data_IF_525575147172
#
_entry.id   IF_525575147172
#
_cell.length_a   1.000
_cell.length_b   1.000
_cell.length_c   1.000
_cell.angle_alpha   90.00
_cell.angle_beta   90.00
_cell.angle_gamma   90.00
#
_symmetry.space_group_name_H-M   'P 1'
#
loop_
_entity.id
_entity.type
_entity.pdbx_description
1 polymer ?
#
# COMPACT_ATOMS: atom_id res chain seq x y z
N UNK A 1 -11.77 48.77 30.60
CA UNK A 1 -10.92 48.32 29.24
C UNK A 1 -11.16 47.06 29.65
N UNK A 2 -12.07 46.35 28.49
CA UNK A 2 -12.31 44.48 28.80
C UNK A 2 -11.14 44.28 27.49
N UNK A 3 -10.46 43.19 27.83
CA UNK A 3 -9.52 42.74 26.98
C UNK A 3 -10.36 41.95 25.84
N UNK A 4 -10.06 41.92 24.48
CA UNK A 4 -10.57 41.17 23.45
C UNK A 4 -10.39 39.37 23.91
N UNK A 5 -11.56 39.00 23.76
CA UNK A 5 -11.50 37.49 24.20
C UNK A 5 -11.34 36.84 22.91
N UNK A 6 -9.89 36.18 22.93
CA UNK A 6 -9.73 35.39 21.58
C UNK A 6 -9.92 34.01 21.41
N UNK A 7 -11.63 34.66 20.61
CA UNK A 7 -12.56 33.34 20.27
C UNK A 7 -12.00 32.41 19.45
N UNK A 8 -11.29 31.33 19.73
CA UNK A 8 -10.47 30.43 18.68
C UNK A 8 -11.80 30.05 17.53
N UNK A 9 -11.51 30.01 16.02
CA UNK A 9 -11.74 29.73 15.00
C UNK A 9 -12.07 28.12 14.45
N UNK A 10 -11.93 27.57 15.72
CA UNK A 10 -12.48 26.09 15.28
C UNK A 10 -12.98 25.59 16.50
N UNK A 11 -13.97 25.27 16.13
CA UNK A 11 -15.03 23.94 17.78
C UNK A 11 -13.96 23.69 18.72
N UNK A 12 -14.35 23.62 19.88
CA UNK A 12 -13.62 23.02 20.93
C UNK A 12 -13.87 21.78 21.30
N UNK A 13 -13.15 20.55 21.40
CA UNK A 13 -12.93 19.75 21.12
C UNK A 13 -14.20 19.00 22.54
N UNK A 14 -14.54 18.01 21.97
CA UNK A 14 -15.65 17.51 22.90
C UNK A 14 -15.29 16.76 24.38
N UNK A 15 -15.56 17.76 25.43
CA UNK A 15 -15.78 17.90 26.59
C UNK A 15 -16.33 16.50 27.39
N UNK A 16 -17.43 15.86 26.97
CA UNK A 16 -17.95 14.51 27.20
C UNK A 16 -17.15 13.69 27.07
N UNK A 17 -16.23 13.54 25.96
CA UNK A 17 -15.10 12.54 25.90
C UNK A 17 -14.34 12.72 26.90
N UNK A 18 -13.28 14.21 26.39
CA UNK A 18 -11.57 14.19 26.87
C UNK A 18 -11.28 14.42 28.40
N UNK A 19 -12.79 14.57 29.59
CA UNK A 19 -12.84 13.90 31.10
C UNK A 19 -12.85 13.20 31.46
N UNK A 20 -13.17 11.77 30.62
CA UNK A 20 -13.08 10.54 30.77
C UNK A 20 -11.29 9.97 30.56
N UNK A 21 -10.61 10.78 30.06
CA UNK A 21 -9.00 9.79 29.43
C UNK A 21 -8.27 11.35 30.19
N UNK A 22 -8.47 10.83 31.81
CA UNK A 22 -7.63 11.11 32.88
C UNK A 22 -6.44 9.79 33.10
N UNK A 23 -5.02 10.47 33.27
CA UNK A 23 -3.82 9.44 34.04
C UNK A 23 -4.61 8.78 35.17
N UNK A 24 -5.73 8.74 35.71
CA UNK A 24 -5.99 7.60 36.69
C UNK A 24 -6.78 6.64 36.21
N UNK A 25 -7.95 7.15 35.52
CA UNK A 25 -8.76 6.38 34.65
C UNK A 25 -8.18 5.63 33.86
N UNK A 26 -7.26 5.86 33.10
CA UNK A 26 -6.43 5.05 32.02
C UNK A 26 -6.09 4.11 33.03
N UNK A 27 -5.08 4.47 34.22
CA UNK A 27 -4.61 3.29 34.90
C UNK A 27 -5.70 2.50 35.56
N UNK A 28 -6.25 3.06 35.60
CA UNK A 28 -7.79 1.77 36.51
C UNK A 28 -8.67 1.05 35.25
N UNK A 29 -8.63 1.20 33.85
CA UNK A 29 -9.19 0.52 33.01
C UNK A 29 -10.37 1.08 32.22
N UNK A 30 -10.79 2.78 33.57
CA UNK A 30 -12.14 3.43 33.48
C UNK A 30 -12.46 3.99 32.26
N UNK A 31 -11.18 4.45 31.33
CA UNK A 31 -11.06 4.97 29.99
C UNK A 31 -12.76 4.62 29.18
N UNK A 32 -13.38 5.45 28.57
CA UNK A 32 -14.64 4.47 27.66
C UNK A 32 -13.59 3.99 26.54
N UNK A 33 -14.09 2.24 26.08
CA UNK A 33 -13.03 1.81 24.83
C UNK A 33 -14.01 2.99 23.79
N UNK A 34 -13.24 2.85 22.14
CA UNK A 34 -13.99 3.60 21.38
C UNK A 34 -15.14 2.88 20.75
N UNK A 35 -16.37 3.67 20.40
CA UNK A 35 -17.81 3.52 19.86
C UNK A 35 -17.38 2.26 18.99
N UNK A 36 -18.31 0.78 18.81
CA UNK A 36 -17.94 0.22 18.16
C UNK A 36 -18.27 0.52 16.40
N UNK A 37 -17.49 -0.10 15.77
CA UNK A 37 -18.09 0.19 14.24
C UNK A 37 -19.89 0.13 14.05
N UNK A 38 -20.13 1.16 13.53
CA UNK A 38 -21.45 1.65 13.03
C UNK A 38 -21.53 0.14 11.80
N UNK A 39 -22.86 -0.65 11.76
CA UNK A 39 -22.73 -1.80 10.56
C UNK A 39 -24.24 -1.23 9.42
N UNK A 40 -24.97 -0.29 10.34
CA UNK A 40 -25.88 -0.17 9.58
C UNK A 40 -25.73 0.77 9.19
N UNK A 41 -26.53 2.32 8.89
CA UNK A 41 -26.51 3.17 7.97
C UNK A 41 -26.06 4.37 8.92
N UNK A 42 -25.22 5.24 8.25
CA UNK A 42 -24.47 7.00 9.17
C UNK A 42 -24.36 7.96 8.10
N UNK A 43 -25.04 8.96 8.57
CA UNK A 43 -24.74 10.16 7.91
C UNK A 43 -23.58 10.83 7.92
N UNK A 44 -23.00 11.27 6.92
CA UNK A 44 -21.77 11.86 6.41
C UNK A 44 -21.83 13.14 5.71
N UNK A 45 -22.04 14.38 6.28
CA UNK A 45 -22.34 15.74 5.27
C UNK A 45 -23.52 15.94 4.29
N UNK A 46 -24.76 15.55 5.70
CA UNK A 46 -25.94 15.68 5.16
C UNK A 46 -26.31 14.38 4.08
N UNK A 47 -25.55 13.23 3.70
CA UNK A 47 -26.01 12.35 3.13
C UNK A 47 -26.39 10.75 4.19
N UNK A 48 -26.91 10.51 3.87
CA UNK A 48 -27.40 8.86 3.91
C UNK A 48 -26.28 7.94 3.39
N UNK A 49 -25.83 7.14 4.22
CA UNK A 49 -24.69 5.84 3.77
C UNK A 49 -25.03 4.67 4.71
N UNK A 50 -25.07 3.80 3.68
CA UNK A 50 -25.61 2.32 4.37
C UNK A 50 -23.51 1.96 4.03
N UNK A 51 -23.53 1.01 5.03
CA UNK A 51 -22.26 -0.12 5.67
C UNK A 51 -22.09 -1.01 4.28
N UNK A 52 -23.23 -1.56 3.79
CA UNK A 52 -22.95 -2.34 2.53
C UNK A 52 -23.06 -2.26 1.51
N UNK A 53 -23.60 -1.14 0.53
CA UNK A 53 -23.89 -0.41 -0.33
C UNK A 53 -22.31 -0.78 -0.97
N UNK A 54 -22.26 -1.06 -2.30
CA UNK A 54 -20.91 -1.24 -3.29
C UNK A 54 -20.38 0.62 -3.23
N UNK A 55 -18.96 0.53 -2.96
CA UNK A 55 -18.59 1.72 -3.62
C UNK A 55 -19.31 2.54 -4.34
N UNK A 56 -19.40 1.72 -5.28
CA UNK A 56 -19.84 2.70 -6.30
C UNK A 56 -21.50 2.23 -6.30
N UNK A 57 -22.56 2.90 -6.22
CA UNK A 57 -23.80 2.98 -6.09
C UNK A 57 -23.94 3.14 -8.07
N UNK A 58 -24.68 1.66 -8.44
CA UNK A 58 -25.10 1.73 -9.20
C UNK A 58 -26.18 2.61 -9.93
N UNK A 59 -26.39 3.35 -11.42
CA UNK A 59 -26.72 3.81 -12.14
C UNK A 59 -28.29 4.20 -12.20
N UNK A 60 -28.77 2.97 -11.78
CA UNK A 60 -30.12 2.82 -11.54
C UNK A 60 -30.62 2.83 -10.19
N UNK A 61 -29.98 3.26 -9.41
CA UNK A 61 -30.61 3.50 -7.97
C UNK A 61 -30.36 5.08 -7.81
N UNK A 62 -30.03 5.67 -8.73
CA UNK A 62 -30.20 7.42 -8.73
C UNK A 62 -31.06 7.42 -10.18
N UNK A 63 -31.87 6.52 -10.15
CA UNK A 63 -32.94 7.22 -11.01
C UNK A 63 -32.58 6.88 -12.97
N UNK A 64 -31.11 6.56 -13.32
CA UNK A 64 -30.46 6.82 -14.76
C UNK A 64 -30.60 5.24 -14.93
N UNK A 65 -30.84 5.41 -16.41
CA UNK A 65 -30.99 3.95 -17.41
C UNK A 65 -29.69 3.77 -17.60
N UNK A 66 -29.03 2.59 -17.60
CA UNK A 66 -28.13 2.40 -18.16
C UNK A 66 -28.06 2.30 -19.60
N UNK A 67 -27.10 2.92 -20.21
CA UNK A 67 -26.95 2.85 -21.74
C UNK A 67 -26.19 1.79 -21.99
N UNK A 68 -25.70 0.53 -21.34
CA UNK A 68 -24.52 -0.24 -22.00
C UNK A 68 -25.18 -1.55 -21.49
N UNK A 69 -24.55 -2.74 -21.99
CA UNK A 69 -25.39 -4.54 -21.56
C UNK A 69 -25.08 -4.91 -20.11
N UNK A 70 -25.49 -5.41 -19.70
CA UNK A 70 -24.67 -6.04 -18.61
C UNK A 70 -23.25 -6.67 -18.47
N UNK A 71 -22.77 -7.03 -19.43
CA UNK A 71 -21.77 -7.84 -20.29
C UNK A 71 -21.30 -7.01 -20.93
N UNK A 72 -20.10 -6.71 -20.88
CA UNK A 72 -19.46 -5.63 -21.64
C UNK A 72 -17.79 -4.99 -21.34
N UNK A 73 -16.99 -5.12 -22.13
CA UNK A 73 -15.44 -4.64 -22.44
C UNK A 73 -15.88 -3.05 -21.95
N UNK A 74 -15.27 -2.88 -20.92
CA UNK A 74 -15.31 -1.44 -20.44
C UNK A 74 -14.56 -0.75 -20.95
N UNK A 75 -13.42 -0.91 -21.82
CA UNK A 75 -12.47 -0.20 -22.86
C UNK A 75 -13.45 0.03 -24.22
N UNK A 76 -13.86 -0.82 -24.48
CA UNK A 76 -15.06 -0.05 -25.91
C UNK A 76 -15.88 0.45 -25.14
N UNK A 77 -16.38 0.08 -24.20
CA UNK A 77 -17.41 1.09 -23.84
C UNK A 77 -17.40 2.78 -23.73
N UNK A 78 -16.40 2.60 -23.15
CA UNK A 78 -15.75 3.90 -22.76
C UNK A 78 -15.32 4.96 -23.79
N UNK A 79 -14.93 4.18 -24.93
CA UNK A 79 -14.55 4.58 -26.31
C UNK A 79 -15.90 4.94 -27.35
N UNK A 80 -16.69 4.21 -26.70
CA UNK A 80 -18.11 4.47 -27.38
C UNK A 80 -18.81 5.71 -27.24
N UNK A 81 -18.65 5.85 -25.75
CA UNK A 81 -19.06 6.54 -24.90
C UNK A 81 -18.19 8.19 -25.47
N UNK A 82 -16.85 8.19 -25.52
CA UNK A 82 -16.30 8.98 -25.74
C UNK A 82 -16.47 9.58 -27.48
N UNK A 83 -16.78 8.72 -28.31
CA UNK A 83 -17.14 9.06 -29.55
C UNK A 83 -18.88 9.85 -29.44
N UNK A 84 -19.70 9.69 -28.52
CA UNK A 84 -20.85 9.82 -28.64
C UNK A 84 -20.93 11.22 -28.19
N UNK A 85 -19.91 11.64 -27.23
CA UNK A 85 -19.80 12.86 -26.46
C UNK A 85 -19.43 13.56 -27.39
N UNK A 86 -18.49 13.29 -28.22
CA UNK A 86 -17.55 14.19 -29.35
C UNK A 86 -18.63 14.53 -30.27
N UNK A 87 -19.48 13.83 -30.44
CA UNK A 87 -20.47 13.86 -31.87
C UNK A 87 -21.80 14.61 -31.28
N UNK A 88 -22.29 14.50 -30.08
CA UNK A 88 -23.15 14.94 -29.29
C UNK A 88 -22.61 16.87 -29.18
N UNK A 89 -21.40 17.02 -29.16
CA UNK A 89 -20.98 18.20 -29.10
C UNK A 89 -20.42 18.96 -30.10
N UNK A 90 -20.32 18.23 -31.45
CA UNK A 90 -20.50 18.53 -33.14
C UNK A 90 -22.43 18.87 -33.52
N UNK A 91 -22.94 18.34 -33.04
CA UNK A 91 -24.53 18.64 -32.89
C UNK A 91 -24.70 19.69 -32.04
N UNK A 92 -24.35 19.91 -31.13
CA UNK A 92 -25.11 21.06 -30.37
C UNK A 92 -23.25 22.62 -30.86
N UNK A 93 -22.54 22.48 -31.71
CA UNK A 93 -22.22 23.42 -32.41
C UNK A 93 -22.74 24.20 -33.48
N UNK A 94 -23.51 22.81 -34.30
CA UNK A 94 -24.29 23.09 -35.23
C UNK A 94 -25.65 23.70 -34.90
N UNK A 95 -26.46 23.42 -33.62
CA UNK A 95 -27.67 24.18 -33.08
C UNK A 95 -27.19 25.76 -32.75
N UNK A 96 -25.92 25.87 -32.61
CA UNK A 96 -25.68 27.21 -31.64
C UNK A 96 -25.08 27.54 -33.09
N UNK A 97 -25.02 27.33 -34.11
CA UNK A 97 -24.66 28.48 -35.33
C UNK A 97 -25.66 28.88 -36.10
N UNK A 98 -26.83 27.33 -36.30
CA UNK A 98 -28.28 27.60 -36.74
C UNK A 98 -29.21 28.71 -35.88
N UNK A 99 -29.45 28.14 -34.35
CA UNK A 99 -30.46 28.54 -33.99
C UNK A 99 -30.14 28.87 -32.31
N UNK A 100 -29.27 30.03 -32.14
CA UNK A 100 -28.74 29.67 -30.61
C UNK A 100 -29.92 29.18 -29.54
N UNK A 101 -31.34 30.18 -29.79
CA UNK A 101 -32.19 29.93 -28.33
C UNK A 101 -33.11 28.99 -28.69
N UNK A 102 -32.69 28.04 -29.37
CA UNK A 102 -33.72 26.79 -29.32
C UNK A 102 -33.36 26.06 -28.22
N UNK A 103 -34.50 25.22 -27.77
CA UNK A 103 -34.88 24.62 -26.57
C UNK A 103 -33.63 23.57 -26.99
N UNK A 104 -33.64 23.10 -28.04
CA UNK A 104 -32.51 22.00 -28.72
C UNK A 104 -31.48 22.35 -28.11
N UNK A 105 -30.87 23.67 -27.75
CA UNK A 105 -29.52 23.63 -27.19
C UNK A 105 -29.66 22.93 -25.54
N UNK A 106 -30.67 23.19 -25.28
CA UNK A 106 -30.88 22.44 -23.56
C UNK A 106 -30.69 21.48 -23.56
N UNK A 107 -31.63 20.57 -24.50
CA UNK A 107 -31.76 19.24 -24.69
C UNK A 107 -30.28 18.49 -25.11
N UNK A 108 -29.62 19.26 -25.95
CA UNK A 108 -28.23 18.62 -25.88
C UNK A 108 -27.30 19.03 -24.90
N UNK A 109 -27.64 19.59 -24.25
CA UNK A 109 -26.87 20.18 -22.67
C UNK A 109 -27.21 19.04 -21.55
N UNK A 110 -28.09 18.25 -21.94
CA UNK A 110 -28.98 17.28 -20.50
C UNK A 110 -28.16 16.20 -21.45
N UNK A 111 -28.17 15.45 -22.73
CA UNK A 111 -27.80 14.73 -23.15
C UNK A 111 -26.15 14.39 -22.97
N UNK A 112 -25.70 15.91 -22.87
CA UNK A 112 -23.99 15.81 -23.31
C UNK A 112 -23.82 15.26 -21.21
N UNK A 113 -24.48 16.17 -20.52
CA UNK A 113 -24.61 15.83 -18.98
C UNK A 113 -24.34 14.09 -18.72
N UNK A 114 -25.63 13.69 -18.97
CA UNK A 114 -25.85 12.21 -19.18
C UNK A 114 -24.73 11.17 -19.44
N UNK A 115 -24.07 11.57 -20.62
CA UNK A 115 -23.05 11.08 -21.24
C UNK A 115 -21.54 11.29 -20.33
N UNK A 116 -21.87 12.04 -19.92
CA UNK A 116 -20.47 12.41 -18.65
C UNK A 116 -20.61 11.40 -17.40
N UNK A 117 -22.04 11.65 -17.17
CA UNK A 117 -22.15 10.33 -15.88
C UNK A 117 -22.13 9.57 -16.13
N UNK A 118 -22.38 8.55 -17.10
CA UNK A 118 -21.88 7.17 -17.46
C UNK A 118 -20.63 6.85 -17.66
N UNK A 119 -19.88 7.85 -18.39
CA UNK A 119 -18.92 7.71 -18.37
C UNK A 119 -17.81 7.90 -16.73
N UNK A 120 -18.06 8.53 -15.84
CA UNK A 120 -17.52 8.45 -14.67
C UNK A 120 -18.12 7.02 -13.96
N UNK A 121 -19.53 6.91 -14.14
CA UNK A 121 -19.88 5.32 -13.17
C UNK A 121 -18.90 4.57 -13.85
N UNK A 122 -18.19 4.40 -15.35
CA UNK A 122 -17.73 2.83 -16.18
C UNK A 122 -16.16 3.29 -15.66
N UNK A 123 -15.49 4.39 -15.07
CA UNK A 123 -14.02 4.38 -15.04
C UNK A 123 -14.33 4.03 -13.57
N UNK A 124 -15.58 4.45 -12.85
CA UNK A 124 -15.75 4.04 -11.43
C UNK A 124 -15.39 2.57 -11.18
N UNK A 125 -16.16 2.01 -11.95
CA UNK A 125 -16.51 0.57 -12.02
C UNK A 125 -15.16 0.21 -12.23
N UNK A 126 -14.14 0.11 -13.00
CA UNK A 126 -12.84 -0.36 -12.86
C UNK A 126 -11.87 0.09 -11.90
N UNK A 127 -12.06 1.18 -11.27
CA UNK A 127 -11.09 1.59 -9.91
C UNK A 127 -10.98 0.21 -9.16
N UNK A 128 -11.59 -0.92 -8.80
CA UNK A 128 -11.08 -1.94 -8.13
C UNK A 128 -10.28 -2.80 -8.51
N UNK A 129 -10.50 -3.28 -10.05
CA UNK A 129 -9.25 -3.48 -11.07
C UNK A 129 -8.15 -3.05 -10.99
N UNK A 130 -7.71 -1.72 -11.65
CA UNK A 130 -7.33 -0.84 -11.26
C UNK A 130 -6.36 -1.07 -10.06
N UNK A 131 -6.85 -0.97 -8.66
CA UNK A 131 -6.07 -1.25 -7.47
C UNK A 131 -5.63 -2.59 -7.37
N UNK A 132 -6.02 -4.08 -7.67
CA UNK A 132 -5.73 -5.40 -7.98
C UNK A 132 -4.10 -5.56 -8.63
N UNK A 133 -4.49 -4.44 -9.74
CA UNK A 133 -2.76 -4.75 -10.76
C UNK A 133 -2.19 -3.62 -10.23
N UNK A 134 -2.43 -2.67 -9.65
CA UNK A 134 -1.19 -1.63 -9.41
C UNK A 134 -1.11 -3.04 -8.02
N UNK A 135 -1.66 -3.21 -7.00
CA UNK A 135 -1.28 -4.10 -6.26
C UNK A 135 -0.44 -5.49 -6.50
N UNK A 136 -0.56 -5.80 -7.38
CA UNK A 136 0.20 -7.12 -7.86
C UNK A 136 1.42 -6.75 -8.78
N UNK A 137 1.90 -5.64 -9.38
CA UNK A 137 3.01 -4.80 -9.73
C UNK A 137 3.71 -4.64 -8.51
N UNK A 138 3.30 -4.11 -7.34
CA UNK A 138 3.81 -3.31 -5.95
C UNK A 138 4.67 -4.70 -5.86
N UNK A 139 3.75 -5.62 -5.69
CA UNK A 139 4.21 -7.26 -5.36
C UNK A 139 5.43 -7.64 -6.65
N UNK A 140 5.18 -7.74 -7.13
CA UNK A 140 6.10 -8.63 -8.01
C UNK A 140 7.93 -7.57 -8.07
N UNK A 141 7.63 -5.64 -7.82
CA UNK A 141 8.85 -5.15 -7.53
C UNK A 141 9.53 -5.49 -5.87
N UNK A 142 8.76 -6.01 -4.87
CA UNK A 142 9.22 -6.19 -3.62
C UNK A 142 9.98 -7.67 -3.91
N UNK A 143 9.18 -7.92 -4.71
CA UNK A 143 9.79 -10.04 -4.75
C UNK A 143 10.72 -9.29 -5.79
N UNK A 144 11.59 -8.92 -6.89
CA UNK A 144 12.40 -8.72 -7.48
C UNK A 144 13.89 -8.29 -6.48
N UNK A 145 13.35 -7.17 -5.73
CA UNK A 145 14.17 -6.44 -5.28
C UNK A 145 14.77 -7.17 -3.53
N UNK A 146 13.68 -8.41 -3.12
CA UNK A 146 14.08 -9.70 -2.66
C UNK A 146 15.32 -10.56 -3.16
N UNK A 147 14.93 -10.92 -4.46
CA UNK A 147 16.05 -11.37 -5.19
C UNK A 147 17.07 -10.82 -5.39
N UNK A 148 17.28 -9.34 -6.07
CA UNK A 148 18.12 -9.28 -5.79
C UNK A 148 19.56 -9.06 -4.91
N UNK A 149 18.64 -8.99 -3.74
CA UNK A 149 19.60 -8.85 -2.62
C UNK A 149 19.68 -10.03 -2.06
N UNK A 150 19.46 -11.10 -2.28
CA UNK A 150 19.78 -12.00 -1.69
C UNK A 150 20.48 -12.63 -2.73
N UNK A 151 20.87 -11.92 -4.37
CA UNK A 151 21.94 -12.64 -5.19
C UNK A 151 23.02 -11.90 -4.89
N UNK A 152 23.14 -10.46 -4.27
CA UNK A 152 24.10 -9.67 -3.89
C UNK A 152 24.74 -10.08 -2.50
N UNK A 153 24.09 -10.82 -1.95
CA UNK A 153 24.49 -11.73 -0.47
C UNK A 153 25.29 -12.83 -1.27
N UNK A 154 24.52 -13.48 -1.65
CA UNK A 154 25.43 -14.79 -2.04
C UNK A 154 26.86 -14.56 -2.98
N UNK A 155 26.85 -13.51 -3.99
CA UNK A 155 28.25 -13.00 -4.52
C UNK A 155 29.03 -12.25 -3.28
N UNK A 156 28.45 -11.64 -2.01
CA UNK A 156 29.38 -11.16 -1.25
C UNK A 156 30.09 -12.57 -0.12
N UNK A 157 29.58 -13.50 0.08
CA UNK A 157 29.70 -14.75 0.75
C UNK A 157 31.02 -15.25 -0.04
N UNK A 158 30.56 -15.87 -1.38
CA UNK A 158 31.02 -16.20 -2.53
C UNK A 158 32.72 -15.78 -2.31
N UNK A 159 33.23 -14.45 -2.60
CA UNK A 159 34.11 -13.49 -2.22
C UNK A 159 34.66 -13.98 -1.01
N UNK A 160 33.87 -13.95 0.02
CA UNK A 160 34.66 -13.90 1.34
C UNK A 160 34.98 -15.46 1.64
N UNK A 161 33.98 -16.18 1.42
CA UNK A 161 35.07 -17.88 1.32
C UNK A 161 36.52 -18.03 0.02
N UNK A 162 36.50 -17.03 -0.91
CA UNK A 162 37.35 -17.61 -1.70
C UNK A 162 38.25 -17.04 -1.23
N UNK A 163 38.29 -15.74 0.13
CA UNK A 163 39.96 -14.73 0.32
C UNK A 163 40.04 -15.66 1.44
N UNK A 164 39.13 -16.73 2.20
CA UNK A 164 39.40 -17.16 3.61
C UNK A 164 40.08 -18.39 2.46
N UNK A 165 40.20 -18.96 1.83
CA UNK A 165 40.64 -20.04 1.14
C UNK A 165 41.50 -19.52 0.56
N UNK A 166 42.07 -18.69 0.05
CA UNK A 166 43.36 -17.90 -0.20
C UNK A 166 44.17 -17.61 0.83
N UNK A 167 43.15 -16.90 2.02
CA UNK A 167 44.79 -17.04 2.94
C UNK A 167 44.92 -18.29 3.48
N UNK A 168 44.40 -19.22 3.53
CA UNK A 168 44.44 -20.96 3.88
C UNK A 168 45.63 -21.24 2.98
N UNK A 169 45.55 -20.97 1.67
CA UNK A 169 46.54 -22.25 0.96
C UNK A 169 48.14 -20.87 1.27
N UNK A 170 47.71 -19.96 1.41
CA UNK A 170 49.35 -18.86 1.88
C UNK A 170 50.01 -19.37 3.12
N UNK A 171 49.60 -19.77 4.16
CA UNK A 171 49.74 -20.24 5.39
C UNK A 171 51.16 -21.29 4.87
N UNK A 172 52.05 -21.52 6.04
CA UNK A 172 53.14 -22.17 5.40
C UNK A 172 52.75 -23.79 6.17
N UNK A 173 52.84 -24.99 5.16
CA UNK A 173 52.48 -26.33 5.70
C UNK A 173 53.17 -27.01 7.10
N UNK A 174 54.19 -26.35 7.25
CA UNK A 174 55.22 -26.56 9.34
C UNK A 174 54.01 -26.50 10.32
N UNK A 175 52.80 -27.31 10.37
CA UNK A 175 53.05 -27.91 11.58
C UNK A 175 53.52 -29.20 11.93
N UNK A 176 54.37 -28.94 13.19
CA UNK A 176 55.20 -29.90 13.31
C UNK A 176 54.31 -31.28 13.39
N UNK A 177 54.08 -32.31 12.93
CA UNK A 177 53.58 -33.80 12.88
C UNK A 177 54.38 -34.20 14.92
N UNK A 178 52.98 -34.42 15.96
CA UNK A 178 53.09 -34.65 16.93
C UNK A 178 53.00 -36.06 16.90
N UNK A 179 54.34 -36.80 16.50
CA UNK A 179 54.60 -38.14 16.64
C UNK A 179 54.08 -38.67 18.24
N UNK A 180 52.70 -39.42 17.65
CA UNK A 180 52.34 -40.49 18.55
C UNK A 180 52.96 -42.01 18.25
N UNK A 181 53.93 -42.01 19.97
CA UNK A 181 54.00 -43.36 19.94
C UNK A 181 52.87 -44.55 19.83
N UNK A 182 53.57 -45.22 19.48
CA UNK A 182 52.87 -46.53 19.19
C UNK A 182 52.54 -47.46 20.44
N UNK A 183 51.26 -47.46 20.53
CA UNK A 183 50.70 -48.61 21.37
C UNK A 183 49.58 -49.42 20.33
N UNK A 184 49.58 -50.78 20.10
CA UNK A 184 49.38 -51.63 19.83
C UNK A 184 48.04 -51.53 18.84
N UNK A 185 48.52 -52.48 17.77
CA UNK A 185 47.42 -52.88 16.71
C UNK A 185 46.73 -54.73 17.41
N UNK A 186 45.78 -54.78 17.37
CA UNK A 186 45.22 -55.98 17.54
C UNK A 186 43.35 -56.19 17.20
N UNK A 187 43.58 -57.03 15.32
CA UNK A 187 42.82 -57.01 15.06
C UNK A 187 41.32 -57.41 15.24
N UNK A 188 40.24 -57.25 14.53
CA UNK A 188 39.15 -58.34 13.78
C UNK A 188 38.37 -57.83 13.23
N UNK A 189 38.25 -58.44 11.99
CA UNK A 189 37.13 -58.36 11.15
C UNK A 189 35.95 -58.46 11.50
N UNK A 190 34.76 -57.91 10.54
CA UNK A 190 33.51 -58.31 10.12
C UNK A 190 32.40 -57.52 9.96
N UNK A 191 32.12 -57.65 9.18
CA UNK A 191 31.06 -58.23 7.77
C UNK A 191 29.50 -57.64 8.60
N UNK A 192 28.46 -56.71 7.99
CA UNK A 192 27.02 -56.73 8.13
C UNK A 192 26.04 -57.33 8.80
N UNK A 193 25.45 -56.85 9.12
CA UNK A 193 23.98 -56.92 8.81
C UNK A 193 22.67 -55.69 10.27
N UNK A 194 21.68 -55.86 8.89
CA UNK A 194 20.83 -54.91 9.84
C UNK A 194 19.82 -55.78 10.67
N UNK A 195 18.73 -55.85 10.69
CA UNK A 195 17.52 -54.67 10.80
C UNK A 195 16.75 -54.37 11.63
N UNK A 196 15.94 -53.28 11.34
CA UNK A 196 14.51 -52.92 11.95
C UNK A 196 14.16 -52.48 12.88
N UNK A 197 13.29 -51.79 12.81
CA UNK A 197 12.16 -50.90 13.34
C UNK A 197 11.98 -50.22 15.04
N UNK A 198 11.00 -49.97 15.55
CA UNK A 198 10.14 -48.85 15.12
C UNK A 198 9.81 -47.39 16.17
N UNK A 199 9.62 -46.53 15.74
CA UNK A 199 8.52 -45.14 16.25
C UNK A 199 9.03 -44.29 17.75
N UNK A 200 8.67 -43.06 17.34
CA UNK A 200 7.79 -42.24 18.35
C UNK A 200 7.91 -41.09 18.35
N UNK A 201 7.46 -39.79 18.15
CA UNK A 201 6.92 -38.85 18.97
C UNK A 201 8.04 -37.51 19.33
N UNK A 202 8.04 -36.76 18.04
CA UNK A 202 7.55 -35.23 18.60
C UNK A 202 8.37 -34.21 19.71
N UNK A 203 8.99 -33.28 19.03
CA UNK A 203 8.98 -32.05 19.67
C UNK A 203 9.89 -31.69 18.84
N UNK A 204 9.54 -30.20 17.82
CA UNK A 204 10.54 -29.35 17.11
C UNK A 204 10.47 -28.20 17.69
N UNK A 205 11.68 -27.37 18.37
CA UNK A 205 11.58 -26.43 19.27
C UNK A 205 11.35 -25.42 18.14
N UNK A 206 10.73 -24.02 18.78
CA UNK A 206 10.31 -23.10 18.27
C UNK A 206 10.88 -22.27 18.55
N UNK A 207 11.97 -21.63 17.40
CA UNK A 207 12.65 -20.56 17.67
C UNK A 207 12.10 -19.19 17.71
N UNK A 208 11.73 -18.31 18.76
CA UNK A 208 11.25 -17.09 18.59
C UNK A 208 11.80 -16.25 18.01
N UNK A 209 11.66 -15.12 16.59
CA UNK A 209 12.18 -14.37 16.29
C UNK A 209 11.09 -13.05 17.19
N UNK A 210 12.34 -11.88 17.93
CA UNK A 210 11.63 -10.71 18.04
C UNK A 210 12.31 -9.70 17.17
N UNK A 211 11.52 -8.80 16.94
CA UNK A 211 11.41 -7.71 15.93
C UNK A 211 13.04 -6.89 16.76
N UNK A 212 13.17 -6.20 16.34
CA UNK A 212 14.27 -5.80 16.12
C UNK A 212 13.63 -3.53 16.48
N UNK A 213 13.61 -3.08 17.44
CA UNK A 213 13.27 -1.80 17.56
C UNK A 213 14.55 -1.12 17.86
N UNK A 214 14.48 -0.15 16.83
CA UNK A 214 15.24 0.83 16.95
C UNK A 214 14.64 2.56 17.45
N UNK A 215 15.35 2.57 18.56
CA UNK A 215 15.22 3.56 19.88
C UNK A 215 15.58 4.80 18.66
N UNK A 216 14.66 5.90 18.74
CA UNK A 216 14.59 7.23 18.47
C UNK A 216 14.97 8.37 19.75
N UNK A 217 16.36 7.91 20.23
CA UNK A 217 16.68 9.34 21.47
C UNK A 217 16.27 10.39 21.16
N UNK A 218 14.92 11.20 21.94
CA UNK A 218 14.77 12.35 21.82
C UNK A 218 15.89 13.16 22.50
N UNK A 219 15.96 14.45 22.42
CA UNK A 219 16.43 15.93 22.57
C UNK A 219 15.91 17.01 22.53
N UNK A 220 15.06 16.79 24.49
CA UNK A 220 14.44 17.76 25.00
C UNK A 220 15.07 19.13 24.66
N UNK A 221 14.57 20.86 24.68
CA UNK A 221 13.50 21.37 24.83
C UNK A 221 13.76 22.98 25.52
N UNK A 222 12.86 23.85 24.83
CA UNK A 222 12.39 25.04 24.97
C UNK A 222 13.49 26.49 24.46
N UNK A 223 13.25 27.25 24.06
CA UNK A 223 12.75 28.57 23.77
C UNK A 223 12.93 29.42 22.96
N UNK A 224 11.56 30.70 22.82
CA UNK A 224 11.55 30.94 21.21
C UNK A 224 11.94 32.52 21.08
N UNK A 225 12.86 32.66 20.15
CA UNK A 225 13.01 34.13 19.63
C UNK A 225 13.45 34.60 18.18
N UNK A 226 12.55 34.87 17.32
CA UNK A 226 12.35 35.66 16.06
C UNK A 226 13.49 35.47 15.09
N UNK A 227 13.14 35.59 13.57
CA UNK A 227 13.52 35.93 12.40
C UNK A 227 15.13 35.61 11.86
N UNK A 228 15.21 34.68 10.74
CA UNK A 228 15.38 35.27 9.25
C UNK A 228 15.60 34.11 8.28
N UNK A 229 14.76 34.70 7.00
CA UNK A 229 14.44 33.95 5.75
C UNK A 229 15.15 33.20 5.36
N UNK A 230 14.72 31.99 4.15
CA UNK A 230 15.57 31.60 3.06
C UNK A 230 16.34 29.95 3.32
N UNK A 231 15.79 29.12 2.64
CA UNK A 231 16.42 27.60 2.41
C UNK A 231 15.53 26.31 3.20
N UNK A 232 15.03 25.76 2.56
CA UNK A 232 14.55 24.16 2.05
C UNK A 232 13.29 23.76 1.69
N UNK A 233 13.19 24.11 0.06
CA UNK A 233 11.88 23.34 -0.51
C UNK A 233 12.92 22.41 -1.20
N UNK A 234 12.86 21.61 -0.19
CA UNK A 234 12.78 20.07 -1.34
C UNK A 234 12.70 18.77 -0.86
N UNK A 235 11.25 18.90 0.29
CA UNK A 235 10.62 17.75 0.50
C UNK A 235 9.02 17.23 -0.16
N UNK A 236 8.69 18.21 -1.11
CA UNK A 236 7.13 18.10 -1.67
C UNK A 236 7.54 17.60 -3.19
N UNK A 237 8.51 16.81 -3.41
CA UNK A 237 8.71 16.41 -4.71
C UNK A 237 8.65 15.04 -5.01
N UNK A 238 8.92 14.59 -3.61
CA UNK A 238 8.35 12.67 -4.41
C UNK A 238 7.18 11.65 -3.93
N UNK A 239 6.25 12.55 -3.78
CA UNK A 239 5.10 11.99 -4.69
C UNK A 239 4.26 11.61 -5.50
N UNK A 240 5.16 12.63 -6.24
CA UNK A 240 4.55 12.46 -8.02
C UNK A 240 5.09 11.44 -8.83
N UNK A 241 6.26 10.69 -8.29
CA UNK A 241 7.05 9.81 -9.14
C UNK A 241 6.66 8.10 -8.96
N UNK A 242 5.57 7.67 -7.72
CA UNK A 242 5.15 6.87 -8.34
C UNK A 242 4.36 6.03 -8.90
N UNK A 243 3.74 7.09 -10.02
CA UNK A 243 2.77 6.86 -10.82
C UNK A 243 3.21 6.67 -11.88
N UNK A 244 4.32 7.59 -12.10
CA UNK A 244 5.00 8.05 -13.30
C UNK A 244 6.50 6.76 -13.52
N UNK A 245 6.82 6.00 -12.51
CA UNK A 245 7.70 5.02 -12.24
C UNK A 245 6.22 3.66 -12.52
N UNK A 246 5.59 3.65 -12.02
CA UNK A 246 4.44 2.59 -12.76
C UNK A 246 4.21 2.21 -14.45
N UNK A 247 4.05 3.38 -14.83
CA UNK A 247 3.76 4.13 -15.79
C UNK A 247 4.88 3.24 -17.00
N UNK A 248 6.30 3.10 -16.66
CA UNK A 248 7.62 3.04 -17.01
C UNK A 248 7.80 1.53 -16.96
N UNK A 249 7.31 0.96 -16.04
CA UNK A 249 6.99 -0.11 -15.83
C UNK A 249 6.50 -1.10 -16.69
N UNK A 250 4.96 -1.22 -16.88
CA UNK A 250 4.15 -1.59 -17.69
C UNK A 250 4.47 -1.19 -19.22
N UNK A 251 5.07 -0.18 -19.77
CA UNK A 251 5.36 0.18 -20.98
C UNK A 251 6.96 -1.13 -21.34
N UNK A 252 8.13 -1.49 -20.35
CA UNK A 252 8.35 -2.40 -20.92
C UNK A 252 8.16 -3.64 -20.56
N UNK A 253 6.92 -4.03 -20.37
CA UNK A 253 6.34 -5.43 -20.55
C UNK A 253 5.29 -5.71 -21.71
N UNK A 254 5.37 -4.56 -22.17
CA UNK A 254 4.15 -4.47 -23.42
C UNK A 254 4.95 -5.24 -25.11
#
# INVERSE_FOLDING_TARGET
MGEPQQVSALPPPPTQFIKEYTDENIRKGLAPKPPPPIRDSYMMFGNQFQCDDLIIRPLESQGIERLHPMQFDHKQELKKLNMSILVNFLDLLDILIKSPGSIKREEKLEDIKLLFVHMHHLINEYRPHQARETLRVMMEVQKRQRLETAERFQKHLERVVEMIQGCLASLPDDLPQSESPDIVCGGSKCVSAGPSFPCSSGQTPLLKTEPMDVEETGSSCMEAGALDKNVTTSKRDKIWDKDAAMCSIIDEIA
#
